data_IF_853459093743
#
_entry.id   IF_853459093743
#
_cell.length_a   1.000
_cell.length_b   1.000
_cell.length_c   1.000
_cell.angle_alpha   90.00
_cell.angle_beta   90.00
_cell.angle_gamma   90.00
#
_symmetry.space_group_name_H-M   'P 1'
#
loop_
_entity.id
_entity.type
_entity.pdbx_description
1 polymer ?
#
# COMPACT_ATOMS: atom_id res chain seq x y z
N UNK A 1 32.05 -28.02 6.48
CA UNK A 1 30.99 -27.47 7.67
C UNK A 1 30.01 -27.57 6.49
N UNK A 2 28.59 -27.84 6.69
CA UNK A 2 27.45 -27.92 5.98
C UNK A 2 27.00 -27.20 5.99
N UNK A 3 26.77 -25.75 6.05
CA UNK A 3 26.24 -24.23 6.75
C UNK A 3 24.76 -24.46 6.34
N UNK A 4 23.67 -25.65 6.19
CA UNK A 4 22.48 -25.76 6.09
C UNK A 4 22.15 -26.54 7.48
N UNK A 5 23.52 -27.18 7.87
CA UNK A 5 23.41 -27.63 9.42
C UNK A 5 22.94 -26.46 11.11
N UNK A 6 23.37 -25.52 10.61
CA UNK A 6 23.41 -24.44 11.79
C UNK A 6 21.74 -23.98 11.80
N UNK A 7 21.53 -23.92 13.15
CA UNK A 7 20.15 -24.11 13.37
C UNK A 7 19.34 -22.97 13.05
N UNK A 8 18.54 -22.58 12.42
CA UNK A 8 17.42 -21.00 12.25
C UNK A 8 17.19 -20.63 13.77
N UNK A 9 17.63 -20.74 14.58
CA UNK A 9 17.01 -20.49 15.94
C UNK A 9 16.36 -18.79 16.01
N UNK A 10 16.30 -18.07 15.15
CA UNK A 10 16.39 -16.57 14.84
C UNK A 10 15.34 -16.41 13.96
N UNK A 11 14.64 -16.93 13.12
CA UNK A 11 13.98 -16.67 12.10
C UNK A 11 12.44 -17.79 11.77
N UNK A 12 11.45 -18.02 11.83
CA UNK A 12 10.88 -19.38 11.92
C UNK A 12 10.14 -19.69 10.64
N UNK A 13 10.35 -18.35 9.69
CA UNK A 13 9.60 -18.11 8.54
C UNK A 13 10.79 -18.51 6.98
N UNK A 14 11.87 -18.35 7.16
CA UNK A 14 13.03 -18.40 6.13
C UNK A 14 14.19 -19.02 5.70
N UNK A 15 14.52 -19.97 5.34
CA UNK A 15 15.94 -20.65 5.46
C UNK A 15 16.93 -19.98 5.16
N UNK A 16 17.95 -20.63 6.26
CA UNK A 16 19.47 -19.56 5.40
C UNK A 16 19.65 -19.37 4.18
N UNK A 17 19.41 -20.13 2.96
CA UNK A 17 19.47 -19.62 1.73
C UNK A 17 18.47 -18.74 0.78
N UNK A 18 16.84 -19.20 1.63
CA UNK A 18 16.02 -17.92 1.25
C UNK A 18 16.46 -16.38 1.61
N UNK A 19 17.51 -16.14 2.98
CA UNK A 19 18.11 -15.07 3.72
C UNK A 19 19.17 -13.93 2.68
N UNK A 20 19.64 -15.22 2.38
CA UNK A 20 20.88 -14.83 1.39
C UNK A 20 20.54 -14.23 0.35
N UNK A 21 19.86 -14.90 -0.84
CA UNK A 21 18.85 -14.58 -1.90
C UNK A 21 18.34 -13.44 -2.18
N UNK A 22 17.97 -13.28 -1.07
CA UNK A 22 17.03 -11.83 -0.32
C UNK A 22 17.69 -10.58 -0.26
N UNK A 23 19.26 -10.87 0.38
CA UNK A 23 20.42 -10.10 0.53
C UNK A 23 20.98 -9.73 -0.38
N UNK A 24 21.06 -10.57 -1.06
CA UNK A 24 21.68 -10.62 -2.93
C UNK A 24 21.06 -9.93 -3.89
N UNK A 25 19.48 -10.21 -3.31
CA UNK A 25 18.80 -9.33 -4.90
C UNK A 25 18.55 -8.05 -4.38
N UNK A 26 18.60 -7.93 -2.95
CA UNK A 26 19.30 -6.30 -2.60
C UNK A 26 20.18 -5.90 -2.84
N UNK A 27 21.34 -6.30 -3.08
CA UNK A 27 22.79 -5.67 -2.94
C UNK A 27 22.84 -4.94 -4.17
N UNK A 28 21.67 -4.50 -5.31
CA UNK A 28 21.99 -3.66 -6.24
C UNK A 28 21.06 -2.29 -6.62
N UNK A 29 21.79 -1.20 -7.01
CA UNK A 29 21.19 0.44 -6.65
C UNK A 29 20.03 0.35 -7.25
N UNK A 30 20.00 -0.64 -8.27
CA UNK A 30 18.27 -0.28 -9.10
C UNK A 30 17.08 -0.73 -8.33
N UNK A 31 17.21 -2.36 -8.38
CA UNK A 31 16.28 -3.08 -7.15
C UNK A 31 16.58 -2.69 -5.54
N UNK A 32 17.21 -2.14 -5.15
CA UNK A 32 17.18 -1.84 -4.04
C UNK A 32 16.30 -0.21 -4.35
N UNK A 33 16.11 0.80 -4.99
CA UNK A 33 15.16 1.91 -5.71
C UNK A 33 13.84 1.72 -5.81
N UNK A 34 13.77 -0.07 -6.50
CA UNK A 34 12.29 0.00 -6.55
C UNK A 34 11.70 -0.39 -5.37
N UNK A 35 12.26 -1.19 -4.75
CA UNK A 35 12.05 -1.48 -3.37
C UNK A 35 11.77 -0.09 -2.73
N UNK A 36 12.51 0.88 -2.69
CA UNK A 36 11.93 2.12 -1.82
C UNK A 36 10.93 2.47 -2.56
N UNK A 37 10.69 2.52 -3.66
CA UNK A 37 9.45 3.08 -4.11
C UNK A 37 7.80 2.20 -4.11
N UNK A 38 8.42 1.12 -4.07
CA UNK A 38 7.33 0.00 -3.79
C UNK A 38 6.78 0.23 -2.49
N UNK A 39 7.51 0.49 -1.19
CA UNK A 39 7.10 1.07 0.10
C UNK A 39 5.94 2.08 0.44
N UNK A 40 6.52 2.81 -0.88
CA UNK A 40 5.44 4.05 -0.45
C UNK A 40 3.68 3.54 -1.55
N UNK A 41 4.08 2.81 -2.91
CA UNK A 41 3.09 2.65 -3.63
C UNK A 41 2.85 1.36 -4.44
N UNK A 42 2.38 1.20 -4.63
CA UNK A 42 2.33 -0.26 -5.66
C UNK A 42 2.02 0.13 -7.21
N UNK A 43 2.96 0.03 -8.26
CA UNK A 43 3.49 0.47 -9.40
C UNK A 43 3.48 -0.39 -10.65
N UNK A 44 2.69 0.23 -11.66
CA UNK A 44 2.92 -0.14 -12.88
C UNK A 44 4.41 -0.51 -13.51
N UNK A 45 4.55 -1.41 -14.54
CA UNK A 45 6.08 -1.70 -15.04
C UNK A 45 6.20 0.00 -15.70
N UNK A 46 4.90 0.73 -16.07
CA UNK A 46 5.43 1.94 -17.16
C UNK A 46 5.80 3.19 -16.06
N UNK A 47 5.03 3.06 -15.10
CA UNK A 47 5.46 3.82 -13.56
C UNK A 47 6.72 3.31 -12.99
N UNK A 48 7.41 2.39 -12.66
CA UNK A 48 8.53 2.51 -12.31
C UNK A 48 9.64 2.58 -13.25
N UNK A 49 9.89 2.40 -14.58
CA UNK A 49 10.36 2.63 -15.93
C UNK A 49 10.32 4.28 -15.84
N UNK A 50 9.46 5.19 -15.77
CA UNK A 50 9.86 6.52 -15.78
C UNK A 50 9.96 6.94 -14.55
N UNK A 51 9.75 6.31 -13.32
CA UNK A 51 10.46 6.81 -12.59
C UNK A 51 12.01 6.61 -12.27
N UNK A 52 12.58 5.36 -12.97
CA UNK A 52 14.07 4.74 -12.72
C UNK A 52 14.83 5.62 -14.04
N UNK A 53 13.99 5.91 -14.98
CA UNK A 53 15.28 6.49 -16.23
C UNK A 53 15.75 4.78 -16.97
N UNK A 54 14.98 3.56 -16.68
CA UNK A 54 15.83 2.78 -17.23
C UNK A 54 14.83 1.99 -18.68
N UNK A 55 15.51 1.06 -19.53
CA UNK A 55 14.66 0.66 -19.94
C UNK A 55 13.93 -0.69 -20.21
N UNK A 56 12.67 -1.25 -20.64
CA UNK A 56 11.54 -1.86 -20.10
C UNK A 56 12.50 -3.38 -20.09
N UNK A 57 14.18 -3.81 -21.01
CA UNK A 57 14.36 -4.95 -20.58
C UNK A 57 15.26 -5.08 -19.13
N UNK A 58 15.57 -4.12 -19.05
CA UNK A 58 16.80 -3.75 -18.07
C UNK A 58 15.23 -3.71 -16.47
N UNK A 59 14.30 -3.54 -16.69
CA UNK A 59 13.50 -3.43 -15.37
C UNK A 59 12.64 -4.59 -15.56
N UNK A 60 12.84 -5.27 -16.40
CA UNK A 60 11.94 -7.19 -16.33
C UNK A 60 12.94 -7.59 -15.66
N UNK A 61 14.74 -7.68 -16.31
CA UNK A 61 15.40 -8.40 -15.48
C UNK A 61 15.54 -8.51 -13.46
N UNK A 62 15.33 -6.71 -13.63
CA UNK A 62 15.10 -6.44 -12.08
C UNK A 62 14.18 -6.84 -11.40
N UNK A 63 13.28 -7.16 -11.93
CA UNK A 63 11.82 -7.45 -11.03
C UNK A 63 11.55 -8.80 -11.01
N UNK A 64 12.32 -9.78 -12.26
CA UNK A 64 12.46 -11.12 -12.14
C UNK A 64 13.19 -11.27 -11.27
N UNK A 65 14.37 -10.97 -10.68
CA UNK A 65 15.44 -11.24 -9.74
C UNK A 65 14.57 -11.07 -8.84
N UNK A 66 13.89 -9.71 -8.23
CA UNK A 66 13.26 -9.63 -7.01
C UNK A 66 11.86 -10.45 -7.24
N UNK A 67 10.90 -10.96 -8.27
CA UNK A 67 10.11 -12.06 -7.77
C UNK A 67 10.69 -13.17 -7.40
N UNK A 68 11.90 -13.64 -8.02
CA UNK A 68 12.61 -14.71 -7.63
C UNK A 68 12.99 -15.01 -6.30
N UNK A 69 13.26 -13.85 -6.04
CA UNK A 69 13.93 -13.79 -4.11
C UNK A 69 12.54 -13.45 -3.48
N UNK A 70 11.37 -13.23 -4.29
CA UNK A 70 9.92 -13.22 -3.20
C UNK A 70 9.60 -12.18 -2.15
N UNK A 71 10.56 -11.04 -2.58
CA UNK A 71 10.18 -9.39 -2.47
C UNK A 71 9.50 -8.74 -2.85
N UNK A 72 8.83 -9.20 -4.09
CA UNK A 72 7.84 -8.57 -4.97
C UNK A 72 6.93 -9.56 -5.88
N UNK A 73 5.62 -9.10 -5.98
CA UNK A 73 5.04 -10.06 -7.11
C UNK A 73 3.82 -8.66 -7.78
N UNK A 74 3.73 -9.58 -8.79
CA UNK A 74 2.88 -8.98 -9.77
C UNK A 74 1.35 -9.28 -9.40
N UNK A 75 0.38 -8.31 -9.50
CA UNK A 75 -0.91 -8.22 -9.78
C UNK A 75 -1.60 -7.34 -10.99
N UNK A 76 -2.77 -8.72 -11.59
CA UNK A 76 -3.28 -7.86 -12.95
C UNK A 76 -4.29 -7.01 -12.16
N UNK A 77 -4.16 -5.94 -12.51
CA UNK A 77 -5.42 -4.79 -12.20
C UNK A 77 -6.81 -5.26 -12.38
N UNK A 78 -8.02 -4.55 -11.47
CA UNK A 78 -8.93 -4.95 -10.74
C UNK A 78 -10.18 -3.80 -11.96
N UNK A 79 -9.25 -2.80 -12.44
CA UNK A 79 -9.70 -2.17 -13.27
C UNK A 79 -9.36 -2.61 -14.84
N UNK A 80 -8.55 -2.30 -15.43
CA UNK A 80 -8.13 -2.31 -16.88
C UNK A 80 -7.12 -3.38 -16.68
N UNK A 81 -7.75 -4.85 -16.86
CA UNK A 81 -7.06 -6.35 -16.57
C UNK A 81 -5.82 -6.42 -17.91
N UNK A 82 -5.47 -5.43 -18.61
CA UNK A 82 -4.33 -5.19 -19.34
C UNK A 82 -2.89 -5.05 -18.54
N UNK A 83 -3.43 -3.82 -17.68
CA UNK A 83 -2.14 -3.65 -16.91
C UNK A 83 -2.12 -5.06 -15.77
N UNK A 84 -0.66 -4.42 -14.92
CA UNK A 84 -0.35 -5.31 -13.53
C UNK A 84 0.75 -4.30 -12.61
N UNK A 85 0.40 -3.95 -11.55
CA UNK A 85 1.18 -3.61 -10.38
C UNK A 85 2.07 -4.60 -10.05
N UNK A 86 3.03 -4.08 -10.26
CA UNK A 86 4.26 -4.48 -8.64
C UNK A 86 3.93 -4.11 -7.42
N UNK A 87 4.34 -5.29 -6.58
CA UNK A 87 4.02 -4.52 -5.08
C UNK A 87 4.72 -5.66 -4.53
N UNK A 88 5.26 -5.06 -3.14
CA UNK A 88 5.55 -5.53 -1.70
C UNK A 88 5.28 -6.48 -1.28
N UNK A 89 5.41 -8.10 -0.99
CA UNK A 89 4.63 -8.90 -0.37
C UNK A 89 4.68 -8.20 1.19
N UNK A 90 4.11 -9.03 1.63
CA UNK A 90 3.48 -8.43 3.13
C UNK A 90 4.23 -8.49 4.27
N UNK A 91 4.80 -9.40 3.99
CA UNK A 91 6.26 -10.08 5.60
C UNK A 91 7.16 -8.77 4.93
N UNK A 92 7.42 -8.35 3.66
CA UNK A 92 8.73 -7.84 3.06
C UNK A 92 8.28 -6.46 3.26
N UNK A 93 7.57 -5.76 2.90
CA UNK A 93 6.67 -4.34 3.64
C UNK A 93 7.42 -4.07 5.00
N UNK A 94 6.66 -5.17 5.84
CA UNK A 94 6.99 -4.54 7.20
C UNK A 94 8.27 -4.57 7.35
N UNK A 95 9.41 -5.63 7.10
CA UNK A 95 10.77 -5.92 7.56
C UNK A 95 11.44 -4.46 6.72
N UNK A 96 11.18 -4.05 5.47
CA UNK A 96 12.00 -2.68 5.05
C UNK A 96 11.41 -1.94 5.32
N UNK A 97 10.13 -1.34 5.48
CA UNK A 97 9.79 -0.11 6.85
C UNK A 97 10.30 -0.10 7.99
N UNK A 98 10.46 -1.33 8.23
CA UNK A 98 11.80 -0.71 9.90
C UNK A 98 13.03 -0.17 9.37
N UNK A 99 13.81 -0.76 8.06
CA UNK A 99 15.36 -0.64 7.95
C UNK A 99 15.39 0.73 7.32
N UNK A 100 14.58 0.96 6.88
CA UNK A 100 14.17 2.55 5.98
C UNK A 100 13.69 3.61 6.99
N UNK A 101 13.33 3.40 7.90
CA UNK A 101 12.58 4.15 9.02
C UNK A 101 13.97 5.31 9.51
N UNK A 102 15.15 4.92 9.48
CA UNK A 102 16.37 5.64 9.57
C UNK A 102 17.03 5.98 8.47
N UNK A 103 16.89 6.15 7.47
CA UNK A 103 17.76 6.97 6.01
C UNK A 103 17.14 7.75 5.20
N UNK A 104 15.84 8.12 5.33
CA UNK A 104 15.17 8.66 4.58
C UNK A 104 15.48 10.26 5.23
N UNK A 105 15.64 11.40 3.67
CA UNK A 105 15.24 13.12 4.15
C UNK A 105 13.49 12.74 4.50
N UNK A 106 13.15 13.14 5.51
CA UNK A 106 11.47 12.61 5.27
C UNK A 106 11.40 14.67 4.93
N UNK A 107 10.46 13.86 3.91
CA UNK A 107 9.86 14.97 3.14
C UNK A 107 8.64 15.81 4.80
N UNK A 108 8.27 17.14 4.59
CA UNK A 108 7.85 17.69 5.95
C UNK A 108 6.07 16.78 5.56
N UNK A 109 5.25 16.61 6.74
CA UNK A 109 4.49 15.78 6.89
C UNK A 109 3.36 16.21 6.27
N UNK A 110 2.46 15.89 5.41
CA UNK A 110 1.11 16.40 5.13
C UNK A 110 -0.03 16.88 6.02
N UNK A 111 -0.40 18.50 5.27
CA UNK A 111 -1.47 18.68 6.40
C UNK A 111 -2.64 17.77 6.51
N UNK A 112 -2.71 17.04 5.49
CA UNK A 112 -3.65 16.04 5.94
C UNK A 112 -3.68 14.76 4.83
N UNK A 113 -4.25 13.68 5.39
CA UNK A 113 -4.45 12.76 3.87
C UNK A 113 -5.75 12.25 3.51
N UNK A 114 -5.81 12.04 2.35
CA UNK A 114 -6.94 12.17 1.64
C UNK A 114 -7.10 10.29 1.38
N UNK A 115 -8.20 9.82 1.59
CA UNK A 115 -7.88 8.33 1.15
C UNK A 115 -9.15 8.21 0.14
N UNK A 116 -8.87 7.62 -1.43
CA UNK A 116 -9.61 7.17 -2.41
C UNK A 116 -9.86 6.35 -2.27
N UNK A 117 -11.04 5.84 -3.10
CA UNK A 117 -11.77 4.39 -3.60
C UNK A 117 -12.32 4.65 -4.71
N UNK A 118 -12.95 3.47 -5.80
CA UNK A 118 -14.23 3.52 -6.43
C UNK A 118 -15.41 4.44 -6.21
N UNK A 119 -15.69 3.51 -4.63
CA UNK A 119 -17.04 3.45 -4.29
C UNK A 119 -17.23 4.64 -2.84
N UNK A 120 -16.62 4.95 -2.34
CA UNK A 120 -16.15 5.32 -0.80
C UNK A 120 -17.25 4.83 0.03
N UNK A 121 -17.34 3.20 0.21
CA UNK A 121 -18.04 2.85 0.78
C UNK A 121 -17.74 1.52 1.70
N UNK A 122 -16.37 0.89 1.71
CA UNK A 122 -15.33 0.50 2.34
C UNK A 122 -14.22 0.84 2.45
N UNK A 123 -13.25 0.48 1.53
CA UNK A 123 -11.76 0.73 1.37
C UNK A 123 -11.29 2.05 2.02
N UNK A 124 -12.14 3.03 1.88
CA UNK A 124 -11.37 4.69 1.72
C UNK A 124 -11.64 5.02 3.30
N UNK A 125 -13.40 4.71 3.10
CA UNK A 125 -13.94 5.38 4.56
C UNK A 125 -13.18 4.49 5.97
N UNK A 126 -13.02 3.28 6.20
CA UNK A 126 -11.95 2.40 6.58
C UNK A 126 -10.47 3.16 6.81
N UNK A 127 -10.17 2.96 6.07
CA UNK A 127 -7.92 3.72 5.94
C UNK A 127 -8.55 4.92 6.91
N UNK A 128 -9.61 5.43 6.60
CA UNK A 128 -9.58 7.29 6.91
C UNK A 128 -9.98 7.28 8.55
N UNK A 129 -10.89 6.19 9.16
CA UNK A 129 -11.37 6.01 10.33
C UNK A 129 -10.14 5.34 10.81
N UNK A 130 -9.62 4.15 10.54
CA UNK A 130 -8.34 3.46 10.99
C UNK A 130 -7.30 4.41 11.66
N UNK A 131 -7.11 5.36 10.64
CA UNK A 131 -6.14 6.67 10.42
C UNK A 131 -6.18 7.61 11.91
N UNK A 132 -7.42 8.17 11.80
CA UNK A 132 -8.10 9.13 12.45
C UNK A 132 -8.08 8.62 14.15
N UNK A 133 -8.39 7.33 14.22
CA UNK A 133 -8.74 6.61 15.44
C UNK A 133 -7.35 6.05 16.00
N UNK A 134 -5.95 5.77 15.20
CA UNK A 134 -4.77 4.94 16.07
C UNK A 134 -3.46 6.39 15.81
N UNK A 135 -3.65 6.86 14.81
CA UNK A 135 -3.03 7.81 14.24
C UNK A 135 -2.54 9.05 14.22
N UNK A 136 -3.65 9.84 13.98
CA UNK A 136 -3.98 10.99 14.15
C UNK A 136 -3.39 12.36 15.22
N UNK A 137 -3.66 11.54 16.29
CA UNK A 137 -3.06 12.45 17.63
C UNK A 137 -1.90 12.06 17.51
N UNK A 138 -1.30 11.09 17.08
CA UNK A 138 -0.06 11.34 17.60
C UNK A 138 1.51 11.67 16.64
N UNK A 139 0.59 11.91 15.21
CA UNK A 139 1.34 12.57 13.97
C UNK A 139 0.70 14.64 14.07
N UNK A 140 -0.40 14.47 14.27
CA UNK A 140 -1.00 15.75 14.10
C UNK A 140 -1.46 15.99 12.88
N UNK A 141 -1.64 14.56 12.22
CA UNK A 141 -2.60 14.71 10.86
C UNK A 141 -4.00 14.20 11.08
N UNK A 142 -4.69 14.57 10.31
CA UNK A 142 -6.26 14.13 10.09
C UNK A 142 -6.21 13.24 8.64
N UNK A 143 -7.28 12.61 8.56
CA UNK A 143 -7.71 11.64 7.12
C UNK A 143 -8.94 12.02 6.80
N UNK A 144 -8.99 12.11 5.60
CA UNK A 144 -10.62 12.07 4.68
C UNK A 144 -10.64 11.19 4.11
N UNK A 145 -11.98 10.82 3.42
CA UNK A 145 -12.12 9.79 2.61
C UNK A 145 -12.95 10.23 1.43
N UNK A 146 -12.80 9.65 0.30
CA UNK A 146 -13.95 10.08 -0.99
C UNK A 146 -13.93 8.97 -2.07
N UNK A 147 -14.45 8.92 -2.89
CA UNK A 147 -14.79 8.44 -3.73
C UNK A 147 -14.58 8.65 -5.31
N UNK A 148 -14.32 8.08 -6.07
CA UNK A 148 -14.78 8.59 -7.82
C UNK A 148 -15.66 8.48 -8.66
N UNK A 149 -16.66 7.51 -7.65
CA UNK A 149 -17.77 7.23 -7.88
C UNK A 149 -18.98 6.42 -6.82
N UNK A 150 -18.99 7.70 -6.03
CA UNK A 150 -19.31 6.97 -4.89
C UNK A 150 -21.08 5.74 -4.73
N UNK A 151 -21.19 4.95 -3.87
CA UNK A 151 -22.21 4.17 -3.62
C UNK A 151 -23.34 4.66 -3.19
N UNK A 152 -24.09 4.17 -2.62
CA UNK A 152 -25.31 4.85 -1.99
C UNK A 152 -25.58 4.57 -0.88
N UNK A 153 -24.72 3.42 -0.23
CA UNK A 153 -24.31 3.11 1.30
C UNK A 153 -23.30 1.95 1.41
N UNK A 154 -23.11 2.06 2.51
CA UNK A 154 -22.06 1.13 3.03
C UNK A 154 -22.61 -0.59 3.24
N UNK A 155 -21.51 -1.29 2.42
CA UNK A 155 -22.30 -2.52 2.50
C UNK A 155 -22.44 -3.22 3.87
N UNK A 156 -23.24 -3.81 4.22
CA UNK A 156 -23.78 -4.64 5.32
C UNK A 156 -21.99 -5.40 6.43
N UNK A 157 -21.92 -6.07 5.12
CA UNK A 157 -20.84 -6.75 5.40
C UNK A 157 -19.20 -6.19 5.96
N UNK A 158 -19.13 -4.75 5.18
CA UNK A 158 -18.20 -3.70 5.45
C UNK A 158 -18.29 -3.32 6.84
N UNK A 159 -19.58 -3.00 6.99
CA UNK A 159 -19.66 -2.48 8.59
C UNK A 159 -19.28 -3.41 9.89
N UNK A 160 -20.39 -4.62 9.17
CA UNK A 160 -20.22 -5.46 10.34
C UNK A 160 -18.24 -5.39 10.85
N UNK A 161 -17.49 -5.95 9.32
CA UNK A 161 -16.20 -6.41 9.59
C UNK A 161 -15.43 -5.52 10.55
N UNK A 162 -15.36 -3.70 9.53
CA UNK A 162 -15.08 -2.74 10.44
C UNK A 162 -15.14 -2.80 11.94
N UNK A 163 -16.10 -2.86 12.44
CA UNK A 163 -16.90 -2.93 13.81
C UNK A 163 -16.18 -3.92 14.18
N UNK A 164 -16.03 -5.22 13.74
CA UNK A 164 -14.81 -6.31 14.66
C UNK A 164 -13.65 -5.46 14.62
N UNK A 165 -13.24 -4.74 13.99
CA UNK A 165 -11.92 -3.79 13.93
C UNK A 165 -11.77 -3.20 14.70
N UNK A 166 -12.65 -2.60 15.53
CA UNK A 166 -13.47 -1.14 16.38
C UNK A 166 -13.29 -0.26 15.25
N UNK A 167 -13.62 -0.01 14.26
CA UNK A 167 -14.38 0.91 13.23
C UNK A 167 -15.03 0.96 12.79
N UNK A 168 -15.90 2.17 13.92
CA UNK A 168 -17.64 2.34 12.87
C UNK A 168 -17.56 3.34 11.85
N UNK A 169 -18.27 2.39 10.66
CA UNK A 169 -18.94 2.93 9.20
C UNK A 169 -20.23 3.02 9.43
N UNK A 170 -21.01 2.58 10.37
CA UNK A 170 -22.69 2.32 10.24
C UNK A 170 -23.33 3.85 9.88
N UNK A 171 -22.85 5.23 10.08
CA UNK A 171 -22.68 6.31 9.76
C UNK A 171 -22.17 6.84 8.85
N UNK A 172 -21.54 6.38 8.10
CA UNK A 172 -20.41 7.01 6.93
C UNK A 172 -21.29 7.47 5.72
N UNK A 173 -21.66 8.48 4.98
CA UNK A 173 -21.87 8.72 3.85
C UNK A 173 -21.05 8.87 2.57
N UNK A 174 -21.52 7.90 1.86
CA UNK A 174 -20.46 7.69 0.63
C UNK A 174 -20.20 9.25 0.03
N UNK A 175 -19.57 9.89 -0.65
CA UNK A 175 -19.23 11.26 -1.22
C UNK A 175 -18.09 11.00 -1.92
N UNK A 176 -18.69 12.17 -2.91
CA UNK A 176 -17.53 12.29 -4.25
C UNK A 176 -16.30 12.64 -3.85
N UNK A 177 -15.27 12.88 -4.70
CA UNK A 177 -13.73 13.43 -4.48
C UNK A 177 -14.19 14.63 -4.85
N UNK A 178 -13.93 15.59 -3.80
CA UNK A 178 -13.99 17.53 -3.68
C UNK A 178 -11.91 17.29 -3.82
N UNK A 179 -11.76 18.92 -4.83
CA UNK A 179 -10.18 18.97 -4.72
C UNK A 179 -9.31 19.20 -3.42
N UNK A 180 -8.69 18.21 -3.42
CA UNK A 180 -7.82 18.17 -2.28
C UNK A 180 -6.58 18.93 -2.06
N UNK A 181 -6.14 19.97 -0.81
CA UNK A 181 -5.64 20.96 -0.79
C UNK A 181 -4.18 20.47 -0.85
N UNK A 182 -3.53 21.30 -1.51
CA UNK A 182 -1.76 20.92 -2.32
C UNK A 182 -0.84 20.40 -1.66
N UNK A 183 -1.29 20.86 -0.47
CA UNK A 183 -1.14 20.52 0.85
C UNK A 183 -0.90 18.80 1.08
N UNK A 184 -1.51 18.26 1.00
CA UNK A 184 -2.18 17.14 1.71
C UNK A 184 -1.45 15.51 0.49
N UNK A 185 -1.76 14.60 0.84
CA UNK A 185 -1.28 13.51 0.62
C UNK A 185 -2.37 12.36 0.03
N UNK A 186 -2.44 12.55 -1.15
CA UNK A 186 -3.39 11.29 -1.95
C UNK A 186 -3.30 9.70 -1.96
N UNK A 187 -4.15 8.85 -1.35
CA UNK A 187 -3.58 7.49 -1.27
C UNK A 187 -4.95 7.01 -1.62
N UNK A 188 -4.46 6.37 -3.23
CA UNK A 188 -5.93 5.38 -3.75
C UNK A 188 -5.69 3.96 -3.28
N UNK A 189 -6.61 4.19 -2.91
CA UNK A 189 -7.18 2.28 -1.99
C UNK A 189 -7.52 1.35 -3.22
N UNK A 190 -7.53 1.79 -4.99
CA UNK A 190 -8.08 0.48 -5.74
C UNK A 190 -7.69 0.98 -7.24
N UNK A 191 -7.27 -0.43 -8.08
CA UNK A 191 -6.48 0.28 -9.30
C UNK A 191 -7.84 0.68 -10.24
N UNK A 192 -9.21 0.77 -9.74
CA UNK A 192 -9.87 1.38 -10.62
C UNK A 192 -10.16 3.07 -10.66
N UNK A 193 -9.91 3.83 -9.37
CA UNK A 193 -10.04 5.03 -9.04
C UNK A 193 -8.49 5.49 -9.60
N UNK A 194 -7.15 4.83 -9.19
CA UNK A 194 -6.14 4.86 -9.31
C UNK A 194 -6.13 4.98 -10.89
N UNK A 195 -6.50 4.09 -11.92
CA UNK A 195 -6.28 4.65 -13.30
C UNK A 195 -7.41 5.37 -13.66
N UNK A 196 -8.67 5.78 -13.11
CA UNK A 196 -9.65 7.04 -13.12
C UNK A 196 -8.51 8.39 -13.10
N UNK A 197 -8.16 8.57 -12.12
CA UNK A 197 -7.13 9.61 -11.64
C UNK A 197 -5.45 9.98 -12.27
N UNK A 198 -5.28 8.96 -13.00
CA UNK A 198 -4.16 9.19 -13.64
C UNK A 198 -4.50 10.08 -14.79
N UNK A 199 -3.14 11.01 -14.37
CA UNK A 199 -3.44 12.37 -15.19
C UNK A 199 -3.92 14.01 -15.08
N UNK A 200 -5.49 13.18 -13.73
CA UNK A 200 -6.33 14.40 -13.50
C UNK A 200 -5.70 14.73 -11.98
N UNK A 201 -4.93 13.87 -11.08
CA UNK A 201 -4.53 14.70 -9.79
C UNK A 201 -3.07 15.23 -10.02
N UNK A 202 -3.15 16.49 -9.42
CA UNK A 202 -1.50 16.83 -9.15
C UNK A 202 -0.95 16.96 -7.79
N UNK A 203 -0.33 16.72 -7.50
CA UNK A 203 0.77 16.41 -6.15
C UNK A 203 1.13 14.92 -5.79
N UNK A 204 0.86 14.45 -4.45
CA UNK A 204 1.76 13.28 -3.64
C UNK A 204 0.46 12.71 -3.78
N UNK A 205 0.55 11.80 -4.54
CA UNK A 205 -0.17 10.74 -5.36
C UNK A 205 -0.18 9.30 -5.05
N UNK A 206 -0.31 8.46 -4.14
CA UNK A 206 0.20 6.99 -3.93
C UNK A 206 -1.03 6.04 -4.12
N UNK A 207 -0.68 4.62 -4.59
CA UNK A 207 -1.26 3.74 -5.22
C UNK A 207 -1.35 2.61 -4.45
N UNK A 208 -2.57 1.81 -3.39
CA UNK A 208 -2.30 0.81 -2.90
C UNK A 208 -3.20 -0.26 -3.37
N UNK A 209 -3.18 -1.29 -4.47
CA UNK A 209 -3.50 -2.15 -5.29
C UNK A 209 -4.43 -2.97 -4.22
N UNK A 210 -5.39 -2.55 -3.10
CA UNK A 210 -6.43 -3.42 -2.41
C UNK A 210 -7.21 -4.37 -3.18
N UNK A 211 -7.44 -5.25 -3.14
CA UNK A 211 -8.52 -6.49 -3.51
C UNK A 211 -9.82 -5.44 -3.91
N UNK A 212 -10.90 -5.99 -4.56
CA UNK A 212 -11.97 -5.35 -3.93
C UNK A 212 -13.00 -6.21 -3.16
N UNK A 213 -13.44 -6.16 -2.05
CA UNK A 213 -14.06 -7.16 -1.45
C UNK A 213 -15.39 -7.18 -1.75
N UNK A 214 -16.14 -6.67 -2.38
CA UNK A 214 -17.17 -6.29 -2.84
C UNK A 214 -17.22 -7.55 -4.28
N UNK A 215 -16.28 -7.75 -4.68
CA UNK A 215 -16.62 -8.36 -6.13
C UNK A 215 -16.72 -10.10 -5.58
N UNK A 216 -16.33 -10.46 -4.11
CA UNK A 216 -17.18 -11.88 -3.60
C UNK A 216 -18.16 -11.13 -2.49
N UNK A 217 -18.00 -10.30 -2.34
CA UNK A 217 -19.03 -10.02 -0.89
C UNK A 217 -18.83 -10.67 0.39
N UNK A 218 -17.58 -11.54 0.46
CA UNK A 218 -18.07 -12.01 1.62
C UNK A 218 -17.47 -11.47 2.73
N UNK A 219 -17.63 -11.78 4.20
CA UNK A 219 -16.90 -11.18 5.51
C UNK A 219 -15.68 -11.16 5.35
N UNK A 220 -15.47 -12.60 5.04
CA UNK A 220 -13.53 -12.98 4.94
C UNK A 220 -13.12 -12.04 3.73
N UNK A 221 -13.77 -11.61 2.73
CA UNK A 221 -13.32 -10.66 1.83
C UNK A 221 -12.76 -9.57 2.63
N UNK A 222 -13.62 -8.52 3.16
CA UNK A 222 -13.78 -7.65 3.75
C UNK A 222 -12.71 -7.52 4.97
N UNK A 223 -12.28 -9.03 5.56
CA UNK A 223 -11.25 -8.68 6.60
C UNK A 223 -10.14 -8.60 6.23
N UNK A 224 -9.81 -9.72 4.99
CA UNK A 224 -8.23 -9.74 4.31
C UNK A 224 -8.44 -8.25 3.88
N UNK A 225 -8.57 -7.60 3.01
CA UNK A 225 -9.04 -5.99 2.91
C UNK A 225 -8.83 -4.96 3.89
N UNK A 226 -9.20 -4.91 5.10
CA UNK A 226 -9.02 -3.84 6.01
C UNK A 226 -7.93 -4.69 6.62
N UNK A 227 -7.41 -5.61 7.00
CA UNK A 227 -6.32 -6.08 7.63
C UNK A 227 -4.97 -5.44 6.80
N UNK A 228 -4.99 -5.65 5.70
CA UNK A 228 -3.76 -5.19 4.57
C UNK A 228 -4.29 -3.81 4.48
N UNK A 229 -5.10 -2.95 4.64
CA UNK A 229 -5.23 -1.20 4.90
C UNK A 229 -4.56 -0.98 6.56
N UNK A 230 -5.57 -1.45 7.40
CA UNK A 230 -4.89 -1.36 8.43
C UNK A 230 -3.04 -1.59 8.82
N UNK A 231 -2.46 -2.27 8.04
CA UNK A 231 -0.92 -2.78 8.27
C UNK A 231 -0.59 -1.56 7.24
N UNK A 232 -1.27 -1.28 6.54
CA UNK A 232 -0.57 -0.42 5.24
C UNK A 232 -0.79 1.20 6.27
N UNK A 233 -1.91 1.41 6.84
CA UNK A 233 -1.46 2.75 7.57
C UNK A 233 -0.91 3.30 8.72
N UNK A 234 -0.86 1.72 9.27
CA UNK A 234 0.10 2.00 10.42
C UNK A 234 1.60 1.92 10.12
N UNK A 235 1.91 1.42 9.44
CA UNK A 235 3.54 1.78 8.68
C UNK A 235 3.96 3.03 8.31
N UNK A 236 2.83 3.61 7.15
CA UNK A 236 2.72 5.13 7.17
C UNK A 236 2.47 6.15 8.47
N UNK A 237 2.11 5.58 9.30
CA UNK A 237 1.69 6.28 10.85
C UNK A 237 3.18 6.60 11.34
N UNK A 238 3.92 5.19 10.91
CA UNK A 238 5.07 5.02 12.16
C UNK A 238 6.31 6.12 11.28
N UNK A 239 6.52 6.03 9.98
CA UNK A 239 7.02 6.74 9.25
C UNK A 239 6.98 8.63 9.51
N UNK A 240 5.93 8.58 9.76
CA UNK A 240 5.25 10.28 10.05
C UNK A 240 5.65 10.55 11.47
N UNK A 241 5.35 9.79 12.11
CA UNK A 241 5.95 9.63 13.73
C UNK A 241 7.56 10.20 14.25
N UNK A 242 8.28 9.20 12.90
CA UNK A 242 10.11 9.82 12.84
C UNK A 242 10.28 10.69 12.57
N UNK A 243 9.53 11.45 11.74
CA UNK A 243 9.59 12.58 10.79
C UNK A 243 9.83 14.66 11.67
N UNK A 244 9.49 14.10 13.11
CA UNK A 244 8.70 15.42 14.11
C UNK A 244 9.87 14.87 15.16
#
# INVERSE_FOLDING_TARGET
MNIEQIPDALSPSLSLTQRAARHSALAEPVRLRIVDLLLCSDLSSSELRGLLGVSSNLLAHHLRVLEKARLVERRQSEGDRRRSYVRLLPQERRALAYEHAGTGKTKAPPSQLVFICTGNSARSPFAAAWWNRNAARSTGVSATSAGTKPATSVPPHAAETAKGLGVDLSNHDPKPMENAPASSTTIVLCDRAHEALSGVVEGDLHHWSIPNPGGTGTAKAYDLAFREISERVDLLAASLRKAQ
#
